data_IF_901460728307
#
_entry.id   IF_901460728307
#
_cell.length_a   1.000
_cell.length_b   1.000
_cell.length_c   1.000
_cell.angle_alpha   90.00
_cell.angle_beta   90.00
_cell.angle_gamma   90.00
#
_symmetry.space_group_name_H-M   'P 1'
#
loop_
_entity.id
_entity.type
_entity.pdbx_description
1 polymer ?
#
# COMPACT_ATOMS: atom_id res chain seq x y z
N UNK A 1 40.54 18.71 -29.47
CA UNK A 1 38.89 19.26 -28.88
C UNK A 1 38.41 17.79 -28.85
N UNK A 2 38.19 17.70 -27.33
CA UNK A 2 37.25 17.06 -26.93
C UNK A 2 36.43 16.36 -27.69
N UNK A 3 35.64 15.33 -28.12
CA UNK A 3 34.81 14.36 -27.30
C UNK A 3 33.74 15.55 -26.46
N UNK A 4 32.29 14.53 -26.75
CA UNK A 4 31.56 13.24 -26.89
C UNK A 4 29.87 13.60 -27.25
N UNK A 5 29.66 12.98 -28.42
CA UNK A 5 29.09 12.12 -28.34
C UNK A 5 27.26 11.88 -27.95
N UNK A 6 26.60 11.95 -28.74
CA UNK A 6 25.24 12.21 -27.90
C UNK A 6 24.43 10.70 -28.53
N UNK A 7 24.75 10.06 -27.05
CA UNK A 7 24.67 8.17 -27.34
C UNK A 7 22.67 8.54 -27.45
N UNK A 8 22.68 7.47 -28.49
CA UNK A 8 21.36 7.26 -28.72
C UNK A 8 20.71 6.37 -27.67
N UNK A 9 19.71 7.28 -26.73
CA UNK A 9 18.89 6.48 -25.96
C UNK A 9 18.35 4.95 -26.67
N UNK A 10 18.25 3.92 -26.33
CA UNK A 10 17.81 2.55 -26.92
C UNK A 10 16.48 2.57 -26.77
N UNK A 11 14.87 2.53 -27.66
CA UNK A 11 14.30 2.87 -27.56
C UNK A 11 13.58 1.34 -27.15
N UNK A 12 14.22 0.56 -26.42
CA UNK A 12 13.56 -0.82 -25.66
C UNK A 12 14.01 -0.42 -24.27
N UNK A 13 14.55 0.56 -23.51
CA UNK A 13 14.70 0.72 -22.36
C UNK A 13 13.12 1.09 -21.56
N UNK A 14 12.51 -0.12 -20.75
CA UNK A 14 11.21 0.63 -20.29
C UNK A 14 11.87 1.73 -19.06
N UNK A 15 11.36 2.72 -19.04
CA UNK A 15 11.64 3.58 -18.14
C UNK A 15 11.12 3.00 -16.64
N UNK A 16 11.95 2.86 -16.42
CA UNK A 16 11.56 2.39 -14.70
C UNK A 16 11.20 3.38 -13.99
N UNK A 17 10.21 4.20 -13.72
CA UNK A 17 9.63 5.21 -12.64
C UNK A 17 10.28 4.92 -11.57
N UNK A 18 11.15 5.79 -11.17
CA UNK A 18 12.21 5.78 -9.79
C UNK A 18 11.64 6.91 -8.82
N UNK A 19 10.96 6.52 -8.02
CA UNK A 19 9.85 7.67 -7.28
C UNK A 19 10.37 7.65 -5.86
N UNK A 20 11.56 8.36 -5.27
CA UNK A 20 11.68 8.79 -4.00
C UNK A 20 11.39 9.44 -3.05
N UNK A 21 10.48 10.58 -3.61
CA UNK A 21 9.76 11.10 -2.86
C UNK A 21 9.41 10.87 -1.24
N UNK A 22 8.37 9.34 -1.21
CA UNK A 22 8.25 9.55 -0.47
C UNK A 22 7.70 8.10 -0.24
N UNK A 23 7.32 6.94 0.72
CA UNK A 23 6.95 6.05 0.67
C UNK A 23 5.30 5.99 0.64
N UNK A 24 4.42 7.16 0.77
CA UNK A 24 2.99 7.12 0.99
C UNK A 24 2.65 7.09 -0.41
N UNK A 25 3.77 7.26 -1.89
CA UNK A 25 3.60 6.90 -2.73
C UNK A 25 3.46 5.66 -3.53
N UNK A 26 3.85 4.45 -2.29
CA UNK A 26 3.25 3.22 -2.48
C UNK A 26 2.15 2.55 -3.01
N UNK A 27 2.01 1.67 -3.98
CA UNK A 27 0.52 1.62 -4.76
C UNK A 27 0.17 -0.12 -4.26
N UNK A 28 -1.04 -0.39 -4.06
CA UNK A 28 -1.51 -1.67 -3.85
C UNK A 28 -0.76 -2.84 -4.80
N UNK A 29 -0.10 -3.78 -4.54
CA UNK A 29 -0.15 -5.11 -5.46
C UNK A 29 -0.97 -5.76 -5.84
N UNK A 30 -1.11 -6.63 -6.61
CA UNK A 30 -2.46 -7.55 -7.02
C UNK A 30 -2.92 -8.36 -6.05
N UNK A 31 -2.17 -9.30 -5.21
CA UNK A 31 -2.99 -9.55 -3.84
C UNK A 31 -3.21 -8.78 -3.12
N UNK A 32 -2.80 -7.81 -2.54
CA UNK A 32 -3.56 -7.33 -1.93
C UNK A 32 -5.09 -6.17 -2.31
N UNK A 33 -4.94 -6.43 -4.11
CA UNK A 33 -6.39 -5.86 -4.41
C UNK A 33 -7.10 -7.01 -4.49
N UNK A 34 -6.98 -8.51 -4.44
CA UNK A 34 -7.59 -9.45 -4.71
C UNK A 34 -8.30 -9.52 -3.54
N UNK A 35 -7.90 -9.59 -2.23
CA UNK A 35 -8.27 -9.62 -1.19
C UNK A 35 -9.31 -8.67 -0.56
N UNK A 36 -8.54 -7.16 -1.11
CA UNK A 36 -9.82 -6.06 -1.22
C UNK A 36 -11.19 -6.53 -2.01
N UNK A 37 -10.94 -7.02 -2.84
CA UNK A 37 -12.12 -6.91 -3.54
C UNK A 37 -13.15 -8.90 -3.18
N UNK A 38 -12.39 -9.25 -1.96
CA UNK A 38 -13.04 -10.55 -1.57
C UNK A 38 -13.65 -10.33 -0.13
N UNK A 39 -13.09 -8.87 0.07
CA UNK A 39 -12.97 -8.71 1.91
C UNK A 39 -14.77 -8.77 2.13
N UNK A 40 -14.78 -9.38 3.10
CA UNK A 40 -15.99 -9.56 4.21
C UNK A 40 -16.69 -7.51 4.60
N UNK A 41 -17.46 -6.89 3.81
CA UNK A 41 -17.56 -5.45 4.74
C UNK A 41 -19.30 -5.91 5.80
N UNK A 42 -18.79 -4.33 6.81
CA UNK A 42 -20.28 -4.38 7.07
C UNK A 42 -20.12 -3.03 7.67
N UNK A 43 -21.19 -2.27 8.66
CA UNK A 43 -21.11 -0.93 9.23
C UNK A 43 -20.22 -1.02 10.22
N UNK A 44 -19.03 -0.19 10.28
CA UNK A 44 -18.48 -0.15 10.71
C UNK A 44 -18.64 0.57 12.16
N UNK A 45 -19.49 1.65 12.28
CA UNK A 45 -20.02 2.15 13.34
C UNK A 45 -21.07 1.76 14.21
N UNK A 46 -21.57 0.33 13.86
CA UNK A 46 -22.43 -0.74 14.93
C UNK A 46 -21.70 -1.50 14.64
N UNK A 47 -20.19 -1.41 14.82
CA UNK A 47 -19.12 -2.89 15.12
C UNK A 47 -19.86 -3.85 13.71
N UNK A 48 -20.06 -4.10 12.80
CA UNK A 48 -20.77 -5.43 12.19
C UNK A 48 -19.92 -5.51 11.39
N UNK A 49 -18.93 -4.57 10.99
CA UNK A 49 -17.54 -5.08 9.98
C UNK A 49 -16.53 -5.76 10.56
N UNK A 50 -16.49 -7.12 10.11
CA UNK A 50 -15.60 -8.15 10.70
C UNK A 50 -14.04 -8.14 10.24
N UNK A 51 -13.70 -7.51 8.75
CA UNK A 51 -12.47 -7.51 8.26
C UNK A 51 -11.89 -6.32 9.02
N UNK A 52 -12.52 -5.05 9.60
CA UNK A 52 -11.84 -3.92 10.74
C UNK A 52 -11.63 -4.38 11.80
N UNK A 53 -12.82 -5.32 12.57
CA UNK A 53 -12.67 -6.33 14.05
C UNK A 53 -10.97 -6.95 13.83
N UNK A 54 -11.08 -7.67 12.62
CA UNK A 54 -9.61 -8.46 12.44
C UNK A 54 -8.46 -8.13 12.49
N UNK A 55 -8.64 -6.60 11.61
CA UNK A 55 -7.57 -6.07 11.76
C UNK A 55 -7.26 -5.13 13.35
N UNK A 56 -8.02 -4.88 14.16
CA UNK A 56 -8.21 -4.06 14.93
C UNK A 56 -7.12 -5.02 15.98
N UNK A 57 -8.08 -6.29 16.15
CA UNK A 57 -7.69 -6.91 17.00
C UNK A 57 -6.18 -7.50 16.87
N UNK A 58 -5.79 -7.93 15.36
CA UNK A 58 -4.30 -8.44 15.71
C UNK A 58 -3.79 -7.32 15.51
N UNK A 59 -3.72 -5.99 14.79
CA UNK A 59 -2.88 -4.99 15.66
C UNK A 59 -2.61 -4.68 17.16
N UNK A 60 -3.98 -4.41 17.91
CA UNK A 60 -3.93 -4.89 19.20
C UNK A 60 -3.19 -6.10 19.70
N UNK A 61 -3.21 -7.01 19.53
CA UNK A 61 -2.23 -8.30 19.66
C UNK A 61 -0.66 -7.92 19.33
N UNK A 62 -0.65 -7.74 18.28
CA UNK A 62 0.75 -7.83 17.92
C UNK A 62 1.55 -6.20 18.44
N UNK A 63 1.08 -5.28 18.93
CA UNK A 63 1.25 -4.03 20.04
C UNK A 63 1.34 -4.41 21.35
N UNK A 64 1.10 -5.44 22.01
CA UNK A 64 0.43 -5.73 23.00
C UNK A 64 -0.31 -4.49 23.74
N UNK A 65 -1.07 -4.14 23.35
CA UNK A 65 -2.34 -3.38 23.62
C UNK A 65 -3.67 -3.71 23.99
N UNK A 66 -4.51 -3.54 25.13
CA UNK A 66 -5.75 -4.19 24.96
C UNK A 66 -6.93 -4.04 23.60
N UNK A 67 -6.61 -2.80 23.02
CA UNK A 67 -7.40 -2.93 21.48
C UNK A 67 -6.64 -1.66 21.13
N UNK A 68 -7.62 -1.99 19.34
CA UNK A 68 -6.86 -1.30 18.17
C UNK A 68 -8.21 -0.51 17.88
N UNK A 69 -7.79 0.75 16.77
CA UNK A 69 -8.69 1.32 16.45
C UNK A 69 -8.44 1.64 14.85
N UNK A 70 -9.17 1.48 13.26
CA UNK A 70 -8.59 1.52 12.47
C UNK A 70 -9.15 3.28 12.17
N UNK A 71 -8.17 4.28 11.73
CA UNK A 71 -9.27 5.23 11.26
C UNK A 71 -8.37 6.09 9.74
N UNK A 72 -8.86 6.65 9.08
CA UNK A 72 -8.49 6.49 7.57
C UNK A 72 -7.21 7.64 7.30
N UNK A 73 -6.22 8.02 8.45
CA UNK A 73 -5.10 8.49 8.30
C UNK A 73 -4.86 8.32 9.68
N UNK A 74 -3.35 8.67 9.91
CA UNK A 74 -2.56 8.71 11.04
C UNK A 74 -2.01 10.52 11.04
#
# INVERSE_FOLDING_TARGET
MSILGAKKVDSSVTLVSVDLRSDTQTTPCPGMREYMSQALVGDDVYGEDPTIQELEKKMAYLAGMEAGLFVPSG
#
